data_IF_688888403155
#
_entry.id   IF_688888403155
#
_cell.length_a   1.000
_cell.length_b   1.000
_cell.length_c   1.000
_cell.angle_alpha   90.00
_cell.angle_beta   90.00
_cell.angle_gamma   90.00
#
_symmetry.space_group_name_H-M   'P 1'
#
loop_
_entity.id
_entity.type
_entity.pdbx_description
1 polymer ?
#
# COMPACT_ATOMS: atom_id res chain seq x y z
N UNK A 1 1.76 25.92 7.94
CA UNK A 1 0.97 24.67 7.70
C UNK A 1 2.07 24.15 6.27
N UNK A 2 3.09 23.96 6.53
CA UNK A 2 3.68 23.56 5.33
C UNK A 2 4.04 21.65 5.19
N UNK A 3 3.32 20.79 5.72
CA UNK A 3 3.16 19.65 5.75
C UNK A 3 1.93 18.93 4.52
N UNK A 4 0.49 20.08 4.27
CA UNK A 4 -0.56 19.91 3.99
C UNK A 4 -0.52 20.20 2.61
N UNK A 5 0.87 20.95 1.95
CA UNK A 5 0.96 20.68 0.67
C UNK A 5 1.48 18.96 0.07
N UNK A 6 2.03 18.56 0.48
CA UNK A 6 2.51 17.32 0.16
C UNK A 6 1.90 15.96 0.63
N UNK A 7 0.68 16.33 1.71
CA UNK A 7 -0.05 15.54 1.98
C UNK A 7 -1.06 14.87 1.44
N UNK A 8 -1.61 15.86 0.10
CA UNK A 8 -2.66 15.66 -0.61
C UNK A 8 -2.18 14.83 -2.19
N UNK A 9 -0.76 15.46 -2.63
CA UNK A 9 -0.42 14.39 -3.77
C UNK A 9 0.16 13.20 -3.36
N UNK A 10 0.55 13.10 -1.99
CA UNK A 10 0.85 11.84 -1.48
C UNK A 10 -0.79 10.76 -1.53
N UNK A 11 -1.64 11.69 -1.04
CA UNK A 11 -2.80 10.35 -0.97
C UNK A 11 -3.56 10.37 -2.59
N UNK A 12 -3.44 11.42 -3.28
CA UNK A 12 -3.33 10.73 -4.95
C UNK A 12 -2.60 9.76 -5.86
N UNK A 13 -1.35 9.59 -5.07
CA UNK A 13 -0.33 8.61 -5.41
C UNK A 13 -0.77 7.77 -5.15
N UNK A 14 -1.30 7.06 -3.97
CA UNK A 14 -1.99 6.02 -2.67
C UNK A 14 -3.21 5.64 -3.75
N UNK A 15 -3.90 6.51 -4.00
CA UNK A 15 -5.00 6.08 -4.82
C UNK A 15 -4.94 5.51 -6.26
N UNK A 16 -4.02 6.27 -6.89
CA UNK A 16 -3.54 5.76 -8.05
C UNK A 16 -2.91 4.13 -7.74
N UNK A 17 -1.63 3.81 -6.84
CA UNK A 17 -1.43 2.94 -6.60
C UNK A 17 -2.46 1.71 -5.96
N UNK A 18 -3.17 2.28 -5.37
CA UNK A 18 -4.40 1.41 -4.70
C UNK A 18 -5.50 0.77 -6.14
N UNK A 19 -5.51 1.73 -7.12
CA UNK A 19 -6.51 1.39 -8.04
C UNK A 19 -5.40 0.48 -9.14
N UNK A 20 -3.97 0.46 -9.87
CA UNK A 20 -3.38 0.11 -10.21
C UNK A 20 -3.53 -1.03 -9.83
N UNK A 21 -3.53 -1.52 -8.37
CA UNK A 21 -3.19 -2.98 -7.61
C UNK A 21 -4.60 -3.59 -7.58
N UNK A 22 -6.12 -3.01 -7.59
CA UNK A 22 -7.18 -3.05 -7.86
C UNK A 22 -7.10 -3.95 -9.32
N UNK A 23 -6.79 -3.05 -10.36
CA UNK A 23 -6.91 -3.63 -11.76
C UNK A 23 -5.52 -4.96 -11.73
N UNK A 24 -4.75 -5.12 -10.94
CA UNK A 24 -3.55 -6.32 -11.36
C UNK A 24 -4.53 -7.46 -10.15
N UNK A 25 -5.03 -7.15 -9.68
CA UNK A 25 -5.92 -8.69 -8.96
C UNK A 25 -6.62 -9.01 -9.91
N UNK A 26 -7.98 -7.80 -10.82
CA UNK A 26 -8.85 -8.43 -11.62
C UNK A 26 -8.28 -8.99 -12.88
N UNK A 27 -7.07 -8.75 -13.22
CA UNK A 27 -5.94 -9.37 -14.06
C UNK A 27 -5.27 -10.77 -13.58
N UNK A 28 -5.63 -11.21 -12.69
CA UNK A 28 -4.84 -12.11 -11.74
C UNK A 28 -3.06 -12.01 -11.97
N UNK A 29 -2.90 -10.71 -12.10
CA UNK A 29 -1.10 -10.55 -12.22
C UNK A 29 -1.11 -10.12 -10.64
N UNK A 30 -0.21 -10.88 -9.76
CA UNK A 30 -0.53 -11.57 -8.26
C UNK A 30 0.71 -10.98 -7.90
N UNK A 31 1.89 -11.04 -8.51
CA UNK A 31 3.15 -10.19 -7.87
C UNK A 31 2.88 -8.82 -8.27
N UNK A 32 2.30 -8.13 -9.62
CA UNK A 32 2.11 -6.52 -9.79
C UNK A 32 1.07 -5.85 -8.39
N UNK A 33 0.26 -6.99 -8.35
CA UNK A 33 -0.89 -6.57 -7.19
C UNK A 33 -0.13 -6.25 -5.77
N UNK A 34 0.38 -7.24 -5.41
CA UNK A 34 1.78 -6.87 -3.62
C UNK A 34 2.62 -5.91 -4.45
N UNK A 35 3.41 -5.71 -5.08
CA UNK A 35 4.40 -4.92 -5.38
C UNK A 35 3.88 -3.17 -5.67
N UNK A 36 2.48 -2.91 -5.82
CA UNK A 36 1.31 -1.80 -5.98
C UNK A 36 1.04 -1.42 -4.23
N UNK A 37 0.54 -2.28 -3.93
CA UNK A 37 -0.15 -2.47 -2.59
C UNK A 37 0.63 -2.46 -1.94
N UNK A 38 2.10 -2.65 -1.58
CA UNK A 38 3.35 -2.29 -0.58
C UNK A 38 3.39 -0.75 -0.70
N UNK A 39 3.17 -0.47 -1.44
CA UNK A 39 3.81 1.24 -1.41
C UNK A 39 2.25 2.20 -0.74
N UNK A 40 1.35 1.65 -1.69
CA UNK A 40 0.12 1.97 -0.70
C UNK A 40 0.02 1.97 0.44
N UNK A 41 0.12 0.72 1.04
CA UNK A 41 -0.67 0.64 2.54
C UNK A 41 0.37 1.80 3.27
N UNK A 42 1.78 1.40 2.72
CA UNK A 42 2.76 2.50 3.32
C UNK A 42 2.45 4.04 3.68
N UNK A 43 1.98 4.48 2.66
CA UNK A 43 1.55 5.76 2.70
C UNK A 43 0.34 6.03 3.53
N UNK A 44 -0.72 4.83 3.22
CA UNK A 44 -1.73 4.74 4.58
C UNK A 44 -1.23 5.34 5.80
N UNK A 45 -0.02 4.29 6.27
CA UNK A 45 -0.01 4.33 7.36
C UNK A 45 0.39 5.52 8.06
N UNK A 46 1.67 6.19 6.93
CA UNK A 46 2.04 7.53 6.92
C UNK A 46 0.55 8.75 7.02
N UNK A 47 -0.14 8.52 6.60
CA UNK A 47 -1.65 9.60 6.49
C UNK A 47 -2.20 8.99 7.66
N UNK A 48 -2.59 8.10 8.18
CA UNK A 48 -2.93 7.40 9.42
C UNK A 48 -2.26 8.09 10.75
N UNK A 49 -1.47 7.38 10.72
CA UNK A 49 -0.50 8.59 12.36
C UNK A 49 -0.34 10.14 11.49
N UNK A 50 -0.56 10.84 10.92
CA UNK A 50 -0.54 12.27 10.87
C UNK A 50 -2.07 12.78 11.05
N UNK A 51 -2.86 12.23 10.78
CA UNK A 51 -4.50 12.59 11.53
C UNK A 51 -4.93 11.70 12.78
N UNK A 52 -4.28 10.47 13.12
CA UNK A 52 -4.39 9.99 14.40
C UNK A 52 -5.90 9.15 13.77
N UNK A 53 -6.05 8.45 12.67
CA UNK A 53 -6.94 7.76 12.28
C UNK A 53 -6.85 5.79 12.69
N UNK A 54 -6.66 5.06 14.18
CA UNK A 54 -5.84 4.10 14.56
C UNK A 54 -6.08 3.23 13.80
N UNK A 55 -7.78 3.06 13.15
CA UNK A 55 -8.24 1.80 12.25
C UNK A 55 -7.04 2.07 11.34
N UNK A 56 -7.76 3.10 10.14
CA UNK A 56 -6.58 2.71 8.92
C UNK A 56 -5.02 2.65 9.30
N UNK A 57 -4.36 3.74 10.21
CA UNK A 57 -2.74 2.40 10.39
C UNK A 57 -2.66 0.83 10.83
N UNK A 58 -3.46 0.73 11.51
CA UNK A 58 -3.36 -0.56 11.86
C UNK A 58 -3.27 -2.03 10.54
N UNK A 59 -4.57 -1.81 9.85
CA UNK A 59 -5.17 -2.27 8.63
C UNK A 59 -4.22 -2.37 7.64
N UNK A 60 -3.31 -1.19 7.74
CA UNK A 60 -2.56 -0.98 6.55
C UNK A 60 -1.26 -1.41 7.29
N UNK A 61 -0.92 -1.48 8.36
CA UNK A 61 -0.02 -2.30 9.02
C UNK A 61 -0.24 -3.56 8.49
N UNK A 62 -0.92 -4.46 9.20
CA UNK A 62 -1.66 -5.92 8.75
C UNK A 62 -1.26 -6.14 7.21
N UNK A 63 -2.05 -5.61 6.50
CA UNK A 63 -1.99 -5.46 4.92
C UNK A 63 -0.63 -5.62 4.29
N UNK A 64 0.81 -4.42 4.77
CA UNK A 64 2.11 -4.82 4.64
C UNK A 64 2.61 -5.84 4.73
N UNK A 65 2.30 -6.08 5.82
CA UNK A 65 3.12 -7.40 6.51
C UNK A 65 2.65 -8.43 5.90
N UNK A 66 1.17 -8.61 5.60
CA UNK A 66 0.88 -9.66 4.13
C UNK A 66 1.54 -9.79 3.10
N UNK A 67 1.46 -8.35 2.70
CA UNK A 67 1.94 -7.97 1.17
C UNK A 67 3.79 -8.51 1.15
N UNK A 68 4.97 -8.23 2.29
CA UNK A 68 5.95 -8.82 2.35
C UNK A 68 6.23 -10.08 2.70
N UNK A 69 5.28 -10.89 3.35
CA UNK A 69 5.27 -12.26 3.26
C UNK A 69 4.89 -12.67 1.59
N UNK A 70 3.90 -12.53 1.32
CA UNK A 70 3.66 -13.02 -0.11
C UNK A 70 4.65 -12.99 -0.87
N UNK A 71 5.51 -11.65 -1.28
CA UNK A 71 6.31 -11.17 -2.13
C UNK A 71 7.69 -11.94 -1.36
N UNK A 72 8.09 -11.96 0.04
CA UNK A 72 9.40 -13.19 -0.21
C UNK A 72 8.61 -14.70 -0.23
N UNK A 73 7.62 -15.46 -0.07
CA UNK A 73 7.03 -16.33 -0.89
C UNK A 73 7.30 -16.41 -1.96
N UNK A 74 6.84 -15.75 -2.72
CA UNK A 74 7.06 -15.46 -4.26
C UNK A 74 8.59 -15.54 -4.69
N UNK A 75 9.39 -15.17 -4.44
CA UNK A 75 10.55 -15.37 -4.43
C UNK A 75 11.14 -16.12 -3.95
N UNK A 76 10.26 -16.60 -3.04
CA UNK A 76 11.12 -17.99 -2.48
C UNK A 76 11.12 -19.46 -3.42
N UNK A 77 9.91 -19.50 -4.42
CA UNK A 77 9.58 -20.52 -4.75
C UNK A 77 9.61 -20.15 -6.39
N UNK A 78 9.80 -18.93 -6.99
CA UNK A 78 10.02 -18.78 -8.30
C UNK A 78 11.38 -18.40 -8.61
N UNK A 79 12.42 -18.05 -7.56
CA UNK A 79 13.62 -16.91 -7.31
C UNK A 79 14.15 -18.61 -7.38
#
# INVERSE_FOLDING_TARGET
>A
MMFARFEQPLKWLAFGLGLGSAIAVVQGWQLAAMLLSLPFCLIWIYCGWLRNEPQLKYINMMFAALYVYGLVRYFLING
#
